data_IF_179734569425
#
_entry.id   IF_179734569425
#
_cell.length_a   1.000
_cell.length_b   1.000
_cell.length_c   1.000
_cell.angle_alpha   90.00
_cell.angle_beta   90.00
_cell.angle_gamma   90.00
#
_symmetry.space_group_name_H-M   'P 1'
#
loop_
_entity.id
_entity.type
_entity.pdbx_description
1 polymer ?
#
# COMPACT_ATOMS: atom_id res chain seq x y z
N UNK A 1 -12.54 32.95 -30.41
CA UNK A 1 -11.15 32.30 -30.50
C UNK A 1 -10.79 31.92 -28.45
N UNK A 2 -10.99 31.05 -28.28
CA UNK A 2 -10.74 30.91 -26.37
C UNK A 2 -9.29 30.96 -26.47
N UNK A 3 -8.31 31.32 -26.20
CA UNK A 3 -6.86 31.44 -25.83
C UNK A 3 -6.81 30.56 -24.47
N UNK A 4 -6.06 29.03 -24.83
CA UNK A 4 -6.01 28.45 -23.97
C UNK A 4 -4.47 28.28 -23.84
N UNK A 5 -3.72 28.34 -22.87
CA UNK A 5 -2.48 28.11 -22.75
C UNK A 5 -2.43 26.18 -22.39
N UNK A 6 -1.43 25.61 -23.33
CA UNK A 6 -1.03 24.17 -22.86
C UNK A 6 0.33 24.51 -22.85
N UNK A 7 0.46 23.67 -21.55
CA UNK A 7 1.48 24.08 -21.26
C UNK A 7 2.02 22.13 -21.23
N UNK A 8 2.96 21.44 -21.44
CA UNK A 8 3.79 20.57 -21.85
C UNK A 8 4.78 20.29 -20.49
N UNK A 9 4.57 18.94 -19.60
CA UNK A 9 5.34 18.41 -18.58
C UNK A 9 5.97 17.35 -18.86
N UNK A 10 6.81 17.73 -19.10
CA UNK A 10 7.49 16.00 -19.40
C UNK A 10 7.61 14.56 -18.16
N UNK A 11 7.36 13.54 -18.58
CA UNK A 11 7.19 12.50 -17.89
C UNK A 11 5.89 12.58 -17.08
N UNK A 12 5.10 13.38 -17.28
CA UNK A 12 3.23 13.09 -16.27
C UNK A 12 2.48 12.33 -16.59
N UNK A 13 1.48 11.72 -15.92
CA UNK A 13 0.46 11.26 -16.54
C UNK A 13 -0.55 11.72 -16.88
N UNK A 14 -0.84 13.61 -16.65
CA UNK A 14 -1.67 14.45 -17.44
C UNK A 14 -0.20 15.64 -18.00
N UNK A 15 0.48 14.67 -19.54
CA UNK A 15 1.03 15.90 -20.53
C UNK A 15 1.11 17.23 -20.54
N UNK A 16 0.19 17.20 -20.73
CA UNK A 16 -0.77 18.56 -20.68
C UNK A 16 -1.57 19.27 -19.99
N UNK A 17 -0.78 20.76 -19.54
CA UNK A 17 -1.51 20.96 -18.32
C UNK A 17 -2.67 22.04 -19.30
N UNK A 18 -4.16 22.40 -19.44
CA UNK A 18 -4.63 23.46 -19.76
C UNK A 18 -5.15 24.37 -18.96
N UNK A 19 -4.15 25.69 -18.88
CA UNK A 19 -4.92 26.68 -18.36
C UNK A 19 -5.30 27.29 -19.02
N UNK A 20 -6.83 28.24 -18.09
CA UNK A 20 -7.32 29.17 -18.87
C UNK A 20 -6.77 30.45 -19.06
N UNK A 21 -7.08 31.71 -19.79
CA UNK A 21 -6.83 32.66 -19.84
C UNK A 21 -6.43 33.83 -18.63
N UNK A 22 -7.56 33.20 -17.91
CA UNK A 22 -7.53 34.27 -16.33
C UNK A 22 -6.60 33.73 -15.40
N UNK A 23 -5.81 32.38 -15.24
CA UNK A 23 -5.25 31.74 -14.29
C UNK A 23 -3.85 31.76 -15.09
N UNK A 24 -2.94 32.34 -15.60
CA UNK A 24 -1.15 32.69 -15.82
C UNK A 24 -1.28 34.39 -16.88
N UNK A 25 -0.32 34.68 -15.99
CA UNK A 25 0.81 35.76 -16.55
C UNK A 25 1.77 35.23 -17.18
N UNK A 26 2.13 36.19 -18.34
CA UNK A 26 3.42 36.01 -18.55
C UNK A 26 4.80 37.35 -18.34
N UNK A 27 5.46 37.39 -17.26
CA UNK A 27 6.46 37.99 -17.83
C UNK A 27 7.62 37.90 -18.73
N UNK A 28 8.62 38.64 -18.12
CA UNK A 28 10.13 38.89 -18.74
C UNK A 28 10.94 39.50 -17.93
N UNK A 29 11.84 39.08 -17.65
CA UNK A 29 13.05 39.47 -17.51
C UNK A 29 14.23 39.75 -18.31
N UNK A 30 14.95 40.93 -18.10
CA UNK A 30 15.83 41.46 -18.82
C UNK A 30 17.25 40.88 -17.66
N UNK A 31 17.95 39.75 -18.61
CA UNK A 31 19.29 39.34 -18.43
C UNK A 31 20.19 40.32 -18.50
N UNK A 32 20.75 41.48 -18.23
CA UNK A 32 21.61 42.18 -18.22
C UNK A 32 23.12 41.63 -18.71
N UNK A 33 23.26 40.40 -18.47
CA UNK A 33 24.39 39.66 -18.50
C UNK A 33 24.81 39.15 -19.37
N UNK A 34 23.34 38.29 -20.49
CA UNK A 34 23.32 37.95 -21.44
C UNK A 34 22.69 38.67 -22.67
N UNK A 35 22.57 39.89 -22.54
CA UNK A 35 21.72 40.70 -22.85
C UNK A 35 20.27 39.78 -24.13
N UNK A 36 19.70 39.56 -23.16
CA UNK A 36 18.46 38.66 -24.15
C UNK A 36 17.22 38.50 -22.87
N UNK A 37 16.25 38.42 -23.40
CA UNK A 37 15.04 38.40 -22.77
C UNK A 37 14.50 37.34 -22.11
N UNK A 38 14.78 36.80 -20.85
CA UNK A 38 14.22 35.41 -20.87
C UNK A 38 12.46 35.37 -20.23
N UNK A 39 11.62 34.59 -20.60
CA UNK A 39 10.39 34.54 -20.42
C UNK A 39 10.19 33.91 -18.83
N UNK A 40 9.40 34.55 -18.05
CA UNK A 40 8.77 33.65 -16.68
C UNK A 40 7.41 33.89 -17.05
N UNK A 41 6.96 32.46 -16.89
CA UNK A 41 5.51 31.71 -16.49
C UNK A 41 5.47 31.95 -15.39
N UNK A 42 4.48 33.01 -14.96
CA UNK A 42 3.72 32.74 -13.60
C UNK A 42 2.02 32.17 -13.39
N UNK A 43 2.21 31.00 -13.59
CA UNK A 43 0.84 30.06 -13.47
C UNK A 43 0.20 30.57 -12.07
N UNK A 44 -0.90 30.91 -11.84
CA UNK A 44 -1.65 30.89 -10.84
C UNK A 44 -2.41 29.47 -10.72
N UNK A 45 -2.01 28.93 -9.94
CA UNK A 45 -3.08 27.34 -9.65
C UNK A 45 -4.03 28.07 -9.02
N UNK A 46 -5.26 27.76 -9.55
CA UNK A 46 -6.64 27.35 -9.15
C UNK A 46 -6.67 26.84 -7.79
N UNK A 47 -7.09 27.99 -6.44
CA UNK A 47 -7.85 27.47 -5.35
C UNK A 47 -8.80 26.79 -5.78
N UNK A 48 -8.45 25.37 -5.85
CA UNK A 48 -9.70 24.53 -6.12
C UNK A 48 -10.49 24.42 -4.77
N UNK A 49 -11.22 24.76 -4.84
CA UNK A 49 -12.56 25.14 -3.78
C UNK A 49 -12.72 24.13 -2.75
N UNK A 50 -12.29 24.04 -1.26
CA UNK A 50 -11.73 23.28 -0.32
C UNK A 50 -13.33 22.74 0.38
N UNK A 51 -14.33 21.88 -0.37
CA UNK A 51 -15.38 21.18 -0.35
C UNK A 51 -15.59 20.13 -0.32
N UNK A 52 -15.05 19.22 -0.81
CA UNK A 52 -15.12 18.09 -1.10
C UNK A 52 -13.68 17.12 -0.12
N UNK A 53 -14.13 16.67 0.98
CA UNK A 53 -13.53 15.80 2.17
C UNK A 53 -13.55 16.11 3.79
N UNK A 54 -15.01 16.67 3.89
CA UNK A 54 -14.96 16.57 5.40
C UNK A 54 -14.75 15.58 6.06
N UNK A 55 -15.28 14.05 5.44
CA UNK A 55 -15.28 12.86 5.64
C UNK A 55 -14.50 11.96 5.64
N UNK A 56 -12.99 11.49 4.88
CA UNK A 56 -12.23 11.01 5.24
C UNK A 56 -11.37 10.87 6.14
N UNK A 57 -10.94 11.97 6.35
CA UNK A 57 -10.28 12.07 8.18
C UNK A 57 -10.65 10.81 8.82
N UNK A 58 -12.21 11.06 9.26
CA UNK A 58 -12.56 10.87 10.09
C UNK A 58 -13.10 9.43 10.48
N UNK A 59 -13.30 8.71 9.59
CA UNK A 59 -13.20 7.16 8.53
C UNK A 59 -11.98 6.34 8.73
N UNK A 60 -10.70 7.42 8.21
CA UNK A 60 -9.77 6.72 8.13
C UNK A 60 -9.09 6.44 9.92
N UNK A 61 -9.49 7.43 10.76
CA UNK A 61 -8.82 7.17 12.55
C UNK A 61 -9.66 6.79 13.14
N UNK A 62 -11.38 6.37 12.73
CA UNK A 62 -11.97 5.20 13.31
C UNK A 62 -11.71 3.66 13.03
N UNK A 63 -11.42 3.68 11.42
CA UNK A 63 -10.62 2.12 11.03
C UNK A 63 -9.30 2.06 11.89
N UNK A 64 -8.75 2.77 11.97
CA UNK A 64 -7.20 3.21 12.48
C UNK A 64 -7.11 2.54 14.37
N UNK A 65 -8.47 2.89 15.14
CA UNK A 65 -8.43 2.72 16.10
C UNK A 65 -8.80 1.45 16.20
N UNK A 66 -9.85 1.04 15.49
CA UNK A 66 -10.15 -0.44 15.31
C UNK A 66 -8.94 -1.50 14.98
N UNK A 67 -7.94 -0.84 13.93
CA UNK A 67 -6.95 -1.71 13.99
C UNK A 67 -6.24 -1.67 14.68
N UNK A 68 -5.76 -0.70 15.54
CA UNK A 68 -4.94 -0.92 16.89
C UNK A 68 -5.15 -1.35 17.97
N UNK A 69 -6.81 -1.54 18.12
CA UNK A 69 -7.24 -2.68 19.02
C UNK A 69 -7.09 -4.17 18.89
N UNK A 70 -7.31 -4.22 17.68
CA UNK A 70 -7.14 -6.00 17.37
C UNK A 70 -5.68 -5.95 17.34
N UNK A 71 -4.43 -5.36 17.25
CA UNK A 71 -2.92 -5.67 16.93
C UNK A 71 -2.77 -6.09 18.16
N UNK A 72 -3.18 -4.50 19.63
CA UNK A 72 -3.39 -4.42 20.70
C UNK A 72 -3.88 -6.21 21.58
N UNK A 73 -4.80 -6.51 20.98
CA UNK A 73 -5.60 -7.69 21.49
C UNK A 73 -4.58 -9.11 21.26
N UNK A 74 -3.91 -8.95 20.10
CA UNK A 74 -3.26 -9.93 19.52
C UNK A 74 -1.88 -9.83 19.89
N UNK A 75 -1.32 -8.63 20.78
CA UNK A 75 -0.18 -8.63 21.42
C UNK A 75 -0.66 -9.11 22.94
N UNK A 76 -1.46 -8.72 23.57
CA UNK A 76 -1.87 -9.85 24.70
C UNK A 76 -2.15 -10.69 25.07
N UNK A 77 -2.14 -11.42 23.94
CA UNK A 77 -2.72 -12.62 24.07
C UNK A 77 -1.21 -14.07 24.37
N UNK A 78 -0.57 -13.98 25.46
CA UNK A 78 0.45 -14.97 25.40
C UNK A 78 0.88 -15.78 24.45
N UNK A 79 -0.27 -16.99 24.49
CA UNK A 79 -0.04 -18.22 23.42
C UNK A 79 -0.19 -17.77 22.66
N UNK A 80 0.64 -17.21 21.84
CA UNK A 80 0.44 -16.65 20.19
C UNK A 80 0.50 -18.02 19.20
N UNK A 81 -0.07 -18.45 18.28
CA UNK A 81 0.06 -18.75 17.43
C UNK A 81 0.70 -18.69 16.47
N UNK A 82 1.18 -19.08 15.30
CA UNK A 82 1.85 -18.70 13.77
C UNK A 82 0.58 -17.91 13.30
N UNK A 83 -0.59 -17.92 13.31
CA UNK A 83 -1.58 -17.36 12.81
C UNK A 83 -2.32 -16.26 13.46
N UNK A 84 -1.53 -16.15 14.94
CA UNK A 84 -2.20 -14.67 15.46
C UNK A 84 -1.15 -13.93 15.12
N UNK A 85 -0.09 -14.54 14.83
CA UNK A 85 1.35 -13.30 14.51
C UNK A 85 0.89 -12.70 12.79
N UNK A 86 0.58 -13.80 12.42
CA UNK A 86 0.70 -13.25 10.86
C UNK A 86 -0.52 -12.14 10.79
N UNK A 87 -1.63 -12.48 11.63
CA UNK A 87 -2.95 -11.13 11.73
C UNK A 87 -2.60 -10.14 12.48
N UNK A 88 -1.29 -10.11 13.39
CA UNK A 88 -1.17 -8.69 14.44
C UNK A 88 -0.01 -8.46 13.30
N UNK A 89 0.82 -9.03 12.24
CA UNK A 89 1.82 -8.23 10.92
C UNK A 89 0.84 -7.27 10.23
N UNK A 90 -0.38 -7.79 9.66
CA UNK A 90 -1.18 -7.58 8.70
C UNK A 90 -2.12 -6.28 9.47
N UNK A 91 -2.46 -6.04 10.69
CA UNK A 91 -2.90 -5.04 11.47
C UNK A 91 -1.91 -4.55 11.59
N UNK A 92 -0.64 -4.44 11.88
CA UNK A 92 0.17 -3.33 12.20
C UNK A 92 0.49 -2.51 11.26
N UNK A 93 0.60 -3.15 10.03
CA UNK A 93 1.13 -2.21 8.81
C UNK A 93 -0.13 -1.40 8.13
N UNK A 94 -1.30 -2.36 8.27
CA UNK A 94 -2.51 -1.70 8.25
C UNK A 94 -3.00 -0.37 8.95
N UNK A 95 -2.81 -0.59 10.57
CA UNK A 95 -2.86 0.83 11.15
C UNK A 95 -1.54 1.79 11.06
N UNK A 96 -0.62 1.43 10.36
CA UNK A 96 0.39 1.96 9.98
C UNK A 96 0.42 3.02 9.17
N UNK A 97 0.07 2.32 8.25
CA UNK A 97 -0.46 2.95 6.77
C UNK A 97 -1.87 3.81 7.42
N UNK A 98 -2.99 4.11 7.97
CA UNK A 98 -3.75 4.49 7.84
C UNK A 98 -3.43 5.83 8.94
N UNK A 99 -2.71 5.42 10.20
CA UNK A 99 -2.46 6.55 10.90
C UNK A 99 -1.92 7.61 10.38
N UNK A 100 -0.49 7.03 9.48
CA UNK A 100 0.11 7.95 8.04
C UNK A 100 -0.94 8.80 7.68
N UNK A 101 -1.86 8.37 7.16
CA UNK A 101 -2.71 8.93 6.11
C UNK A 101 -3.37 10.01 6.99
N UNK A 102 -4.13 9.66 7.98
CA UNK A 102 -4.80 10.60 8.86
C UNK A 102 -4.19 11.58 9.41
N UNK A 103 -3.04 11.25 9.77
CA UNK A 103 -1.87 12.95 10.02
C UNK A 103 -1.65 13.47 9.29
N UNK A 104 -1.49 12.98 8.09
CA UNK A 104 -1.44 13.83 6.71
C UNK A 104 -2.74 14.69 6.36
N UNK A 105 -3.61 13.96 6.29
CA UNK A 105 -4.68 14.74 6.14
C UNK A 105 -5.17 15.94 7.47
N UNK A 106 -4.81 15.69 8.56
CA UNK A 106 -5.25 16.77 9.66
C UNK A 106 -3.98 17.73 9.40
N UNK A 107 -2.83 17.63 9.38
CA UNK A 107 -1.83 18.69 9.05
C UNK A 107 -2.24 19.31 8.06
N UNK A 108 -2.56 18.64 6.68
CA UNK A 108 -3.06 19.48 5.40
C UNK A 108 -3.85 20.42 5.55
N UNK A 109 -4.66 20.32 6.13
CA UNK A 109 -6.24 21.00 6.81
C UNK A 109 -5.42 22.04 7.91
N UNK A 110 -4.40 22.01 8.59
CA UNK A 110 -4.07 23.16 9.61
C UNK A 110 -3.14 23.90 8.83
N UNK A 111 -2.11 23.30 8.18
CA UNK A 111 -1.00 23.92 7.67
C UNK A 111 -0.18 23.29 6.53
N UNK A 112 -0.61 24.26 5.09
CA UNK A 112 -0.53 23.75 3.95
C UNK A 112 1.34 23.70 3.78
N UNK A 113 1.95 24.46 4.63
CA UNK A 113 3.82 24.80 4.29
C UNK A 113 4.61 23.62 5.28
N UNK A 114 3.75 23.13 5.67
CA UNK A 114 4.30 21.85 7.07
C UNK A 114 4.55 21.01 6.16
N UNK A 115 3.59 20.88 5.43
CA UNK A 115 3.41 19.12 4.67
C UNK A 115 4.22 19.20 3.37
N UNK A 116 4.13 20.33 2.84
CA UNK A 116 4.74 20.23 1.20
C UNK A 116 6.24 20.09 1.48
N UNK A 117 7.48 19.77 2.23
CA UNK A 117 8.58 19.20 2.26
C UNK A 117 8.18 17.33 2.36
N UNK A 118 7.32 17.17 3.43
CA UNK A 118 7.08 16.07 3.86
C UNK A 118 6.08 15.20 3.28
N UNK A 119 5.22 15.77 1.91
CA UNK A 119 4.49 15.42 1.18
C UNK A 119 5.01 13.77 0.58
N UNK A 120 5.94 14.36 -0.11
CA UNK A 120 6.96 12.96 -0.60
C UNK A 120 7.37 11.59 -0.15
N UNK A 121 7.97 11.92 0.89
CA UNK A 121 8.51 10.96 1.68
C UNK A 121 7.77 10.09 2.27
N UNK A 122 6.69 11.40 2.97
CA UNK A 122 5.32 10.49 3.90
C UNK A 122 4.58 9.56 2.62
N UNK A 123 4.26 10.16 1.83
CA UNK A 123 3.14 8.99 0.91
C UNK A 123 3.86 7.79 0.45
N UNK A 124 5.17 7.85 -0.03
CA UNK A 124 5.91 6.74 -0.39
C UNK A 124 6.15 5.51 0.87
N UNK A 125 6.31 6.30 2.05
CA UNK A 125 6.08 5.32 3.29
C UNK A 125 4.80 4.97 3.39
N UNK A 126 3.82 5.46 3.00
CA UNK A 126 2.23 5.17 3.45
C UNK A 126 2.10 4.04 2.13
N UNK A 127 2.35 4.28 1.27
CA UNK A 127 2.14 3.37 -0.01
C UNK A 127 3.04 1.79 0.56
N UNK A 128 4.31 1.78 0.84
CA UNK A 128 4.86 0.85 1.57
C UNK A 128 4.37 -0.24 2.49
N UNK A 129 3.56 0.88 3.62
CA UNK A 129 2.33 0.12 4.18
C UNK A 129 1.39 -0.51 3.89
N UNK A 130 0.93 0.09 2.94
CA UNK A 130 -0.76 -0.36 2.02
C UNK A 130 0.12 -1.82 1.42
N UNK A 131 1.12 -1.73 0.75
CA UNK A 131 1.58 -2.66 -0.52
C UNK A 131 1.87 -3.86 0.38
N UNK A 132 2.60 -3.67 1.82
CA UNK A 132 3.25 -4.80 2.68
C UNK A 132 1.42 -5.55 3.35
N UNK A 133 0.34 -4.64 3.72
CA UNK A 133 -0.70 -5.01 3.74
C UNK A 133 -1.18 -6.00 2.85
N UNK A 134 -1.16 -5.87 1.64
CA UNK A 134 -1.79 -6.44 0.20
C UNK A 134 -0.78 -7.67 0.83
N UNK A 135 0.06 -7.99 0.75
CA UNK A 135 1.11 -9.04 0.66
C UNK A 135 0.56 -9.78 1.95
N UNK A 136 0.72 -9.66 3.49
CA UNK A 136 0.03 -9.63 4.47
C UNK A 136 -0.86 -10.45 4.22
N UNK A 137 -1.98 -9.99 3.46
CA UNK A 137 -3.34 -10.39 3.28
C UNK A 137 -3.17 -12.05 2.40
N UNK A 138 -2.36 -11.95 1.61
CA UNK A 138 -2.18 -12.83 0.11
C UNK A 138 -1.64 -13.84 1.68
N UNK A 139 -0.89 -13.79 2.28
CA UNK A 139 0.09 -14.95 3.17
C UNK A 139 -1.24 -15.10 3.90
N UNK A 140 -1.98 -14.44 4.45
CA UNK A 140 -2.97 -14.68 5.57
C UNK A 140 -4.18 -15.89 4.87
N UNK A 141 -4.61 -15.70 3.52
CA UNK A 141 -5.68 -16.48 2.18
C UNK A 141 -4.99 -17.40 2.44
N UNK A 142 -3.49 -17.54 2.53
CA UNK A 142 -3.13 -19.08 1.93
C UNK A 142 -2.92 -19.82 3.33
N UNK A 143 -3.01 -18.86 4.60
CA UNK A 143 -2.92 -20.14 6.08
C UNK A 143 -4.10 -20.53 6.49
N UNK A 144 -4.92 -19.71 6.23
CA UNK A 144 -6.78 -20.37 6.12
C UNK A 144 -7.38 -21.11 5.03
N UNK A 145 -6.69 -21.22 3.98
CA UNK A 145 -6.73 -22.15 2.66
C UNK A 145 -6.08 -23.43 2.92
N UNK A 146 -5.12 -23.64 3.80
CA UNK A 146 -4.45 -24.79 4.17
C UNK A 146 -4.64 -25.60 5.81
N UNK A 147 -5.51 -24.22 6.58
CA UNK A 147 -5.70 -24.69 7.84
C UNK A 147 -7.30 -25.22 7.09
N UNK A 148 -7.85 -24.71 6.51
CA UNK A 148 -9.08 -25.15 6.09
C UNK A 148 -8.76 -26.59 5.17
N UNK A 149 -8.17 -27.00 4.54
CA UNK A 149 -7.84 -28.16 4.07
C UNK A 149 -7.48 -29.42 4.96
N UNK A 150 -6.56 -29.26 6.13
CA UNK A 150 -6.28 -29.86 7.13
C UNK A 150 -7.95 -30.69 7.69
N UNK A 151 -8.70 -29.65 8.17
CA UNK A 151 -9.44 -30.05 8.87
C UNK A 151 -10.70 -30.75 7.85
N UNK A 152 -10.94 -30.37 6.60
CA UNK A 152 -11.15 -31.26 5.74
C UNK A 152 -10.66 -32.95 5.76
N UNK A 153 -9.59 -32.77 5.52
CA UNK A 153 -8.94 -34.19 5.81
C UNK A 153 -9.14 -34.86 7.17
N UNK A 154 -9.23 -34.12 8.10
CA UNK A 154 -9.35 -35.15 9.50
C UNK A 154 -11.08 -34.93 9.58
N UNK A 155 -11.59 -34.36 9.18
CA UNK A 155 -13.55 -34.80 8.84
C UNK A 155 -13.28 -36.15 8.20
N UNK A 156 -12.65 -36.44 7.25
CA UNK A 156 -12.84 -37.88 6.14
C UNK A 156 -12.21 -38.61 6.81
N UNK A 157 -11.49 -38.13 7.71
CA UNK A 157 -10.83 -39.69 8.84
C UNK A 157 -11.81 -40.15 10.02
N UNK A 158 -12.67 -39.19 10.55
CA UNK A 158 -13.84 -39.57 11.55
C UNK A 158 -14.94 -40.12 10.66
N UNK A 159 -14.99 -39.66 8.97
CA UNK A 159 -16.29 -40.37 8.67
C UNK A 159 -15.58 -41.69 7.98
N UNK A 160 -14.90 -42.03 8.02
CA UNK A 160 -14.06 -43.68 7.74
C UNK A 160 -14.24 -44.38 8.72
N UNK A 161 -13.80 -43.81 9.59
CA UNK A 161 -13.99 -44.62 11.18
C UNK A 161 -15.11 -45.17 11.45
N UNK A 162 -16.49 -44.10 11.46
CA UNK A 162 -17.87 -44.48 11.71
C UNK A 162 -18.22 -45.57 10.69
N UNK A 163 -17.20 -46.09 9.18
CA UNK A 163 -18.02 -46.15 8.58
C UNK A 163 -17.50 -48.13 8.03
N UNK A 164 -16.59 -48.51 9.21
CA UNK A 164 -16.12 -50.06 9.33
C UNK A 164 -16.61 -50.51 10.25
N UNK A 165 -17.49 -51.58 9.95
CA UNK A 165 -17.33 -52.74 10.08
C UNK A 165 -16.79 -53.14 8.59
N UNK A 166 -15.56 -54.47 8.51
CA UNK A 166 -15.00 -55.10 7.92
C UNK A 166 -14.19 -54.77 6.50
N UNK A 167 -14.42 -53.52 6.04
CA UNK A 167 -13.45 -53.62 4.69
C UNK A 167 -12.52 -52.15 4.71
N UNK A 168 -12.32 -51.70 5.88
CA UNK A 168 -11.55 -50.79 5.48
C UNK A 168 -9.70 -50.41 6.02
N UNK A 169 -9.55 -51.74 5.94
CA UNK A 169 -7.82 -51.68 6.22
C UNK A 169 -6.97 -51.18 5.19
N UNK A 170 -7.23 -51.46 4.31
CA UNK A 170 -6.95 -51.09 3.22
C UNK A 170 -6.86 -49.61 2.46
N UNK A 171 -8.24 -48.79 2.84
CA UNK A 171 -8.31 -47.84 2.73
C UNK A 171 -7.59 -46.71 3.94
N UNK A 172 -7.55 -47.59 5.43
CA UNK A 172 -6.46 -46.84 6.40
C UNK A 172 -5.42 -46.13 5.73
N UNK A 173 -4.56 -47.12 5.26
CA UNK A 173 -3.61 -47.33 4.76
C UNK A 173 -3.23 -45.87 3.92
N UNK A 174 -4.20 -45.75 2.98
CA UNK A 174 -4.23 -44.77 1.96
C UNK A 174 -4.32 -42.87 2.74
N UNK A 175 -5.07 -43.57 3.93
CA UNK A 175 -5.88 -42.19 4.59
C UNK A 175 -4.57 -42.12 5.45
N UNK A 176 -4.29 -42.61 6.21
CA UNK A 176 -2.95 -42.48 6.94
C UNK A 176 -1.68 -42.21 6.37
N UNK A 177 -1.38 -42.30 5.07
CA UNK A 177 -0.55 -42.31 3.97
C UNK A 177 -0.34 -40.44 3.83
N UNK A 178 -2.02 -40.12 3.36
CA UNK A 178 -2.13 -38.60 3.18
C UNK A 178 -1.97 -38.13 4.36
N UNK A 179 -2.50 -38.20 5.54
CA UNK A 179 -2.57 -37.72 7.14
C UNK A 179 -0.81 -37.45 7.56
N UNK A 180 -0.09 -38.34 7.04
CA UNK A 180 1.26 -38.96 7.47
C UNK A 180 2.06 -38.02 6.83
N UNK A 181 1.66 -37.62 5.80
CA UNK A 181 2.03 -36.69 4.29
C UNK A 181 1.88 -35.61 4.41
N UNK A 182 1.05 -34.80 5.64
CA UNK A 182 0.00 -34.00 5.76
C UNK A 182 1.08 -33.81 7.18
N UNK A 183 0.90 -34.47 8.17
CA UNK A 183 1.64 -34.36 9.30
C UNK A 183 3.08 -34.54 8.73
N UNK A 184 4.05 -35.36 8.30
CA UNK A 184 5.05 -35.15 7.16
C UNK A 184 5.32 -33.72 6.80
N UNK A 185 4.80 -32.70 6.32
CA UNK A 185 5.06 -31.38 6.56
C UNK A 185 4.23 -30.22 7.76
N UNK A 186 5.03 -30.62 8.86
CA UNK A 186 4.60 -29.78 9.95
C UNK A 186 5.85 -28.71 9.41
N UNK A 187 5.66 -28.49 8.69
CA UNK A 187 6.40 -26.95 7.71
C UNK A 187 5.51 -26.05 7.78
N UNK A 188 4.39 -26.07 7.80
CA UNK A 188 3.51 -24.43 7.74
C UNK A 188 3.70 -23.73 8.83
N UNK A 189 4.01 -24.11 10.07
CA UNK A 189 3.96 -23.56 11.02
C UNK A 189 5.32 -23.50 12.16
N UNK A 190 6.30 -23.53 11.36
CA UNK A 190 8.03 -23.08 11.46
C UNK A 190 8.58 -21.67 11.78
N UNK A 191 9.05 -22.05 12.48
CA UNK A 191 9.74 -19.94 12.96
C UNK A 191 10.28 -19.43 11.33
N UNK A 192 11.15 -20.50 10.99
CA UNK A 192 12.37 -20.87 9.31
C UNK A 192 10.79 -20.22 8.26
N UNK A 193 9.54 -20.70 8.82
CA UNK A 193 8.85 -20.40 7.37
C UNK A 193 8.27 -19.28 7.40
N UNK A 194 8.09 -18.94 8.22
CA UNK A 194 7.63 -17.26 9.07
C UNK A 194 8.66 -16.44 8.98
N UNK A 195 9.64 -16.14 8.72
CA UNK A 195 10.92 -15.29 8.65
C UNK A 195 10.74 -15.60 6.85
N UNK A 196 10.64 -16.36 6.25
CA UNK A 196 10.74 -16.42 4.52
C UNK A 196 9.68 -15.81 4.05
N UNK A 197 8.50 -15.83 4.89
CA UNK A 197 7.07 -14.66 4.44
C UNK A 197 7.22 -14.11 4.72
N UNK A 198 7.98 -13.29 5.86
CA UNK A 198 8.39 -12.20 6.52
C UNK A 198 9.59 -11.24 5.28
N UNK A 199 9.96 -12.30 5.10
CA UNK A 199 11.23 -11.52 3.91
C UNK A 199 10.85 -11.24 2.97
N UNK A 200 9.88 -12.13 2.34
CA UNK A 200 9.13 -11.48 0.56
C UNK A 200 7.87 -10.64 1.27
N UNK A 201 6.88 -10.55 2.11
CA UNK A 201 6.44 -9.20 2.11
C UNK A 201 6.58 -8.28 2.92
N UNK A 202 7.95 -7.86 3.55
CA UNK A 202 8.48 -6.55 3.47
C UNK A 202 9.11 -6.38 2.59
N UNK A 203 10.32 -7.40 1.76
CA UNK A 203 11.26 -6.83 1.03
C UNK A 203 10.33 -6.73 -0.20
N UNK A 204 9.69 -7.15 -0.62
CA UNK A 204 9.01 -6.90 -2.00
C UNK A 204 8.49 -5.14 -2.22
N UNK A 205 7.43 -5.21 -1.39
CA UNK A 205 7.32 -3.75 -1.32
C UNK A 205 8.40 -3.06 -0.78
N UNK A 206 9.42 -3.27 0.07
CA UNK A 206 10.57 -1.97 -0.17
C UNK A 206 11.42 -2.06 -1.09
N UNK A 207 11.66 -3.18 -1.67
CA UNK A 207 11.82 -3.29 -3.47
C UNK A 207 11.43 -2.30 -4.49
N UNK A 208 9.82 -2.39 -4.18
CA UNK A 208 9.26 -1.55 -5.75
C UNK A 208 8.94 0.00 -4.79
N UNK A 209 8.44 0.05 -3.61
CA UNK A 209 8.96 1.88 -3.24
C UNK A 209 10.19 1.92 -3.16
N UNK A 210 11.25 1.48 -2.79
CA UNK A 210 12.42 1.81 -3.63
C UNK A 210 12.53 2.32 -5.23
N UNK A 211 12.13 1.21 -6.35
CA UNK A 211 11.87 1.82 -6.97
C UNK A 211 11.26 2.92 -7.76
N UNK A 212 10.13 3.22 -7.05
CA UNK A 212 9.21 4.07 -7.27
C UNK A 212 9.98 5.36 -6.43
N UNK A 213 10.60 5.87 -5.63
CA UNK A 213 11.07 6.39 -5.17
C UNK A 213 12.12 7.23 -5.99
N UNK A 214 13.08 5.95 -6.38
CA UNK A 214 14.54 6.43 -7.45
C UNK A 214 13.42 6.81 -8.78
N UNK A 215 12.45 6.69 -9.36
CA UNK A 215 11.61 7.04 -10.44
C UNK A 215 11.17 8.67 -10.50
N UNK A 216 10.85 8.72 -8.66
CA UNK A 216 10.07 9.93 -8.62
C UNK A 216 11.24 11.10 -8.29
N UNK A 217 12.42 10.78 -7.62
CA UNK A 217 13.79 11.44 -7.11
C UNK A 217 14.43 11.70 -8.30
N UNK A 218 14.75 10.83 -9.24
CA UNK A 218 15.81 10.93 -10.21
C UNK A 218 15.35 11.25 -11.23
N UNK A 219 15.81 12.60 -12.05
CA UNK A 219 15.81 13.06 -13.78
C UNK A 219 15.31 11.96 -14.16
N UNK A 220 14.97 12.05 -14.94
CA UNK A 220 13.96 10.94 -15.71
C UNK A 220 13.98 11.96 -17.49
N UNK A 221 14.24 13.21 -17.62
CA UNK A 221 13.94 14.28 -18.58
C UNK A 221 14.58 13.29 -19.86
N UNK A 222 15.68 12.40 -20.33
CA UNK A 222 16.12 11.49 -21.02
C UNK A 222 15.18 10.67 -21.39
N UNK A 223 14.26 10.20 -20.90
CA UNK A 223 13.26 8.88 -20.76
C UNK A 223 11.82 9.09 -20.83
N UNK A 224 11.59 9.68 -21.99
CA UNK A 224 9.71 10.02 -22.07
C UNK A 224 8.90 9.28 -21.71
N UNK A 225 9.39 7.86 -21.80
CA UNK A 225 8.48 6.51 -21.09
C UNK A 225 7.83 6.06 -20.29
N UNK A 226 9.23 6.54 -19.45
CA UNK A 226 8.61 6.19 -17.67
C UNK A 226 7.91 7.50 -17.29
N UNK A 227 6.52 7.13 -17.09
CA UNK A 227 5.60 8.02 -16.42
C UNK A 227 6.13 8.43 -15.17
N UNK A 228 6.42 9.46 -14.55
CA UNK A 228 6.37 9.68 -13.19
C UNK A 228 4.69 9.89 -12.18
N UNK A 229 4.81 9.06 -11.04
CA UNK A 229 3.90 8.90 -10.28
C UNK A 229 3.14 10.32 -9.98
N UNK A 230 4.39 11.30 -9.73
CA UNK A 230 3.99 12.58 -9.07
C UNK A 230 3.44 12.59 -7.73
N UNK A 231 4.25 11.56 -6.76
CA UNK A 231 3.75 11.62 -5.39
C UNK A 231 3.52 13.39 -4.44
N UNK A 232 2.73 13.56 -4.18
CA UNK A 232 2.45 14.42 -3.43
C UNK A 232 2.51 16.24 -4.18
N UNK A 233 2.01 15.95 -5.35
CA UNK A 233 1.36 17.16 -6.02
C UNK A 233 0.32 17.61 -5.85
N UNK A 234 -1.09 17.01 -5.18
CA UNK A 234 -1.96 17.90 -4.34
C UNK A 234 -2.33 16.98 -3.45
N UNK A 235 -2.39 17.55 -2.24
CA UNK A 235 -3.26 16.48 -1.00
C UNK A 235 -2.85 15.77 -0.06
N UNK A 236 -1.25 15.46 -0.92
CA UNK A 236 -0.35 14.93 0.06
C UNK A 236 -0.55 13.14 -0.18
N UNK A 237 -1.37 13.01 -1.22
CA UNK A 237 -1.87 11.35 -1.61
C UNK A 237 -1.93 11.37 -3.09
N UNK A 238 -2.23 10.33 -3.43
CA UNK A 238 -2.24 9.74 -5.02
C UNK A 238 -3.72 10.33 -5.12
N UNK A 239 -3.52 10.84 -6.09
CA UNK A 239 -4.53 11.59 -7.18
C UNK A 239 -4.86 11.11 -8.13
N UNK A 240 -6.02 10.06 -7.36
CA UNK A 240 -7.42 8.83 -8.05
C UNK A 240 -7.73 10.21 -9.08
N UNK A 241 -8.06 10.48 -10.22
CA UNK A 241 -9.12 11.26 -11.18
C UNK A 241 -10.98 10.71 -10.49
#
# INVERSE_FOLDING_TARGET
>A
MDSSLMLERSNLYNRFAHYNKYNFCIDYEYVEASNKFEFIWVGYEPLEDENDIPFTAPILILSAIFLGLVAVVHVLIPKRSISQFIVQRYATSQFCGFALLAIMQIVSYINKEIVNPMCKPVSIVIYYFFMASFLWLNVMSYDIWWATKFLLAEKRNRRSESKSGDHVEKMKHVGEGLINKFNRKPGLFSKKTLYKYSACAFGLPLAMSTAIAVVDYCDLSDYPYIIKPNFGSKNCFFVGN
#
